data_IF_324500211559
#
_entry.id   IF_324500211559
#
_cell.length_a   1.000
_cell.length_b   1.000
_cell.length_c   1.000
_cell.angle_alpha   90.00
_cell.angle_beta   90.00
_cell.angle_gamma   90.00
#
_symmetry.space_group_name_H-M   'P 1'
#
loop_
_entity.id
_entity.type
_entity.pdbx_description
1 polymer ?
#
# COMPACT_ATOMS: atom_id res chain seq x y z
N UNK A 1 14.29 4.50 2.16
CA UNK A 1 13.48 4.79 0.47
C UNK A 1 13.66 5.63 0.27
N UNK A 2 14.52 6.26 -0.77
CA UNK A 2 14.39 7.41 -1.59
C UNK A 2 12.73 7.91 -2.47
N UNK A 3 11.77 8.46 -1.67
CA UNK A 3 10.30 8.49 -2.45
C UNK A 3 10.67 9.46 -3.39
N UNK A 4 11.56 10.52 -3.91
CA UNK A 4 11.83 10.88 -4.94
C UNK A 4 11.80 10.57 -6.20
N UNK A 5 12.35 9.33 -6.13
CA UNK A 5 11.97 8.04 -7.02
C UNK A 5 10.90 7.84 -7.88
N UNK A 6 9.75 7.97 -6.86
CA UNK A 6 8.63 7.80 -7.89
C UNK A 6 7.81 9.06 -8.33
N UNK A 7 8.33 10.21 -8.08
CA UNK A 7 8.25 11.53 -7.92
C UNK A 7 7.95 12.14 -9.49
N UNK A 8 8.46 11.64 -10.28
CA UNK A 8 8.58 11.96 -11.97
C UNK A 8 8.79 11.03 -12.73
N UNK A 9 8.01 9.53 -12.18
CA UNK A 9 7.71 8.44 -13.22
C UNK A 9 6.68 8.80 -14.37
N UNK A 10 6.36 8.55 -15.46
CA UNK A 10 5.36 8.51 -16.67
C UNK A 10 4.15 8.18 -16.18
N UNK A 11 3.18 7.99 -16.34
CA UNK A 11 1.59 7.50 -15.74
C UNK A 11 1.97 6.40 -17.44
N UNK A 12 1.66 5.11 -16.50
CA UNK A 12 1.29 4.32 -17.33
C UNK A 12 0.24 4.74 -18.81
N UNK A 13 0.72 4.19 -19.67
CA UNK A 13 -0.13 4.74 -20.89
C UNK A 13 -0.93 3.58 -21.30
N UNK A 14 -2.80 3.03 -21.49
CA UNK A 14 -2.76 1.52 -21.82
C UNK A 14 -2.11 0.51 -22.72
N UNK A 15 -1.37 0.96 -23.36
CA UNK A 15 -0.87 0.15 -24.95
C UNK A 15 0.59 0.07 -24.21
N UNK A 16 1.15 0.40 -23.52
CA UNK A 16 2.71 -0.02 -22.73
C UNK A 16 2.52 -0.71 -22.35
N UNK A 17 3.36 -1.68 -21.73
CA UNK A 17 3.56 -3.12 -20.95
C UNK A 17 3.93 -2.36 -19.50
N UNK A 18 3.24 -2.73 -18.80
CA UNK A 18 3.74 -2.60 -16.79
C UNK A 18 4.87 -2.76 -16.57
N UNK A 19 5.77 -3.58 -16.91
CA UNK A 19 7.21 -3.34 -16.95
C UNK A 19 8.18 -2.40 -17.17
N UNK A 20 7.54 -1.39 -18.33
CA UNK A 20 8.13 -0.24 -19.02
C UNK A 20 8.33 1.09 -17.37
N UNK A 21 7.23 0.90 -16.97
CA UNK A 21 7.22 1.36 -15.53
C UNK A 21 7.90 1.14 -14.33
N UNK A 22 7.41 -0.20 -13.82
CA UNK A 22 8.40 -1.21 -12.97
C UNK A 22 9.87 -0.74 -13.16
N UNK A 23 10.55 -0.52 -14.53
CA UNK A 23 12.04 -0.70 -15.00
C UNK A 23 12.67 0.71 -14.09
N UNK A 24 11.46 2.23 -14.95
CA UNK A 24 11.59 3.53 -14.41
C UNK A 24 11.41 3.29 -12.73
N UNK A 25 10.87 3.08 -11.88
CA UNK A 25 10.95 3.01 -10.79
C UNK A 25 12.34 2.38 -10.01
N UNK A 26 12.41 1.10 -10.50
CA UNK A 26 13.65 0.45 -10.23
C UNK A 26 15.20 0.97 -10.50
N UNK A 27 15.14 1.73 -11.86
CA UNK A 27 16.09 2.43 -11.91
C UNK A 27 16.46 3.95 -11.15
N UNK A 28 15.48 4.28 -10.72
CA UNK A 28 15.73 5.75 -10.47
C UNK A 28 15.64 5.47 -8.78
N UNK A 29 15.59 4.27 -8.18
CA UNK A 29 15.81 3.71 -6.94
C UNK A 29 17.17 2.98 -6.36
N UNK A 30 17.34 3.00 -7.68
CA UNK A 30 19.15 2.42 -7.61
C UNK A 30 20.13 3.83 -8.21
N UNK A 31 19.48 4.98 -8.37
CA UNK A 31 20.87 5.87 -8.63
C UNK A 31 21.02 6.38 -7.40
N UNK A 32 20.76 5.95 -5.71
CA UNK A 32 20.82 6.30 -4.54
C UNK A 32 21.38 5.72 -3.80
N UNK A 33 21.99 6.09 -2.73
CA UNK A 33 22.39 5.23 -1.71
C UNK A 33 20.88 4.22 -1.30
N UNK A 34 21.72 2.47 -1.07
CA UNK A 34 20.91 1.67 -0.98
C UNK A 34 19.65 1.72 -0.20
N UNK A 35 18.22 1.71 -0.53
CA UNK A 35 17.52 2.37 0.19
C UNK A 35 16.82 1.40 1.43
N UNK A 36 17.38 1.28 2.36
CA UNK A 36 16.42 0.45 3.61
C UNK A 36 15.07 0.83 3.59
N UNK A 37 14.16 -0.24 3.38
CA UNK A 37 12.83 -0.32 3.43
C UNK A 37 12.64 0.27 5.32
N UNK A 38 11.10 0.98 5.31
CA UNK A 38 11.60 1.52 6.49
C UNK A 38 11.00 0.33 7.52
N UNK A 39 10.25 -0.63 7.39
CA UNK A 39 9.54 -1.79 7.66
C UNK A 39 10.41 -2.53 8.11
N UNK A 40 11.55 -2.90 7.11
CA UNK A 40 12.69 -3.52 7.81
C UNK A 40 13.90 -2.79 8.98
N UNK A 41 13.70 -1.90 8.43
CA UNK A 41 14.51 -1.16 9.85
C UNK A 41 14.13 -0.87 11.19
N UNK A 42 12.60 -1.02 11.32
CA UNK A 42 12.01 -0.74 12.50
C UNK A 42 11.63 -2.06 12.81
N UNK A 43 11.67 -3.38 11.97
CA UNK A 43 11.20 -4.72 11.93
C UNK A 43 11.07 -4.69 14.07
N UNK A 44 11.95 -4.46 14.77
CA UNK A 44 12.46 -4.99 16.26
C UNK A 44 11.51 -4.50 16.97
N UNK A 45 10.53 -2.76 16.16
CA UNK A 45 9.50 -1.87 16.81
C UNK A 45 8.14 -2.56 16.46
N UNK A 46 8.31 -3.96 15.56
CA UNK A 46 6.91 -4.10 15.64
C UNK A 46 6.06 -5.22 16.76
N UNK A 47 5.08 -5.30 17.60
CA UNK A 47 4.13 -5.72 18.39
C UNK A 47 5.18 -7.52 17.86
N UNK A 48 5.51 -8.18 18.96
CA UNK A 48 5.59 -9.14 19.32
C UNK A 48 4.77 -10.10 19.58
N UNK A 49 3.17 -9.47 19.67
CA UNK A 49 2.22 -9.97 19.77
C UNK A 49 1.32 -10.50 18.54
N UNK A 50 0.51 -11.61 18.32
CA UNK A 50 -0.55 -11.29 17.44
C UNK A 50 -1.77 -10.06 17.29
N UNK A 51 -0.71 -9.21 17.04
CA UNK A 51 -1.53 -7.96 16.74
C UNK A 51 -2.20 -8.25 15.14
N UNK A 52 -3.06 -7.56 14.65
CA UNK A 52 -3.12 -8.27 13.34
C UNK A 52 -4.38 -7.25 12.98
N UNK A 53 -4.35 -7.04 11.38
CA UNK A 53 -5.13 -6.36 10.81
C UNK A 53 -5.98 -6.83 11.00
N UNK A 54 -7.22 -5.94 11.75
CA UNK A 54 -8.97 -5.88 11.87
C UNK A 54 -9.87 -7.16 10.50
N UNK A 55 -10.11 -7.64 10.51
CA UNK A 55 -10.94 -8.34 9.21
C UNK A 55 -9.95 -9.39 8.65
N UNK A 56 -8.67 -8.96 8.51
CA UNK A 56 -7.66 -9.62 7.47
C UNK A 56 -6.87 -10.56 7.91
N UNK A 57 -7.05 -10.66 9.55
CA UNK A 57 -6.31 -11.16 10.39
C UNK A 57 -4.70 -12.13 9.97
N UNK A 58 -3.94 -10.83 9.83
CA UNK A 58 -2.81 -10.93 9.41
C UNK A 58 -1.84 -10.15 10.44
N UNK A 59 -0.57 -10.77 10.67
CA UNK A 59 0.54 -9.99 11.61
C UNK A 59 1.45 -9.42 10.12
N UNK A 60 1.78 -7.89 9.95
CA UNK A 60 2.51 -7.19 9.00
C UNK A 60 4.05 -7.97 9.17
N UNK A 61 4.34 -8.15 10.56
CA UNK A 61 5.59 -8.64 11.14
C UNK A 61 6.02 -9.86 10.61
N UNK A 62 4.99 -10.74 10.50
CA UNK A 62 5.32 -12.29 10.42
C UNK A 62 4.95 -12.43 8.78
N UNK A 63 4.47 -11.40 7.99
CA UNK A 63 4.34 -11.05 6.71
C UNK A 63 6.14 -10.96 6.25
N UNK A 64 6.57 -9.49 7.09
CA UNK A 64 7.92 -9.39 6.32
C UNK A 64 9.06 -10.59 6.31
N UNK A 65 8.67 -10.92 7.95
CA UNK A 65 9.91 -12.28 8.39
C UNK A 65 9.82 -13.39 7.38
N UNK A 66 8.82 -13.83 7.00
CA UNK A 66 8.44 -14.54 6.12
C UNK A 66 8.90 -14.41 4.57
N UNK A 67 8.90 -13.13 4.29
CA UNK A 67 9.41 -12.82 2.92
C UNK A 67 10.94 -12.96 2.85
N UNK A 68 11.53 -12.31 3.78
CA UNK A 68 12.68 -12.48 4.51
C UNK A 68 13.86 -13.91 4.51
N UNK A 69 12.80 -14.38 5.45
CA UNK A 69 13.22 -16.50 5.15
C UNK A 69 13.24 -16.68 3.77
N UNK A 70 12.15 -16.80 2.79
CA UNK A 70 11.65 -17.17 1.60
C UNK A 70 13.09 -17.05 1.03
N UNK A 71 13.22 -15.41 1.16
CA UNK A 71 14.05 -14.36 -0.02
C UNK A 71 15.70 -15.31 0.53
N UNK A 72 16.11 -15.63 1.51
CA UNK A 72 17.57 -15.89 1.96
C UNK A 72 17.35 -17.81 1.56
N UNK A 73 16.15 -18.15 1.64
CA UNK A 73 16.09 -19.78 1.24
C UNK A 73 16.86 -19.85 -0.14
N UNK A 74 15.90 -18.84 -1.34
CA UNK A 74 15.96 -19.08 -2.83
C UNK A 74 17.84 -18.44 -2.84
N UNK A 75 17.85 -17.42 -1.97
CA UNK A 75 19.57 -17.28 -2.33
C UNK A 75 20.49 -18.61 -2.36
N UNK A 76 20.40 -18.86 -0.97
CA UNK A 76 20.67 -20.15 -0.47
C UNK A 76 20.93 -21.48 -1.91
N UNK A 77 19.45 -22.04 -2.26
CA UNK A 77 18.94 -22.69 -3.19
C UNK A 77 19.82 -22.51 -4.56
N UNK A 78 20.08 -21.09 -4.88
CA UNK A 78 20.54 -20.82 -6.18
C UNK A 78 22.33 -20.98 -6.29
N UNK A 79 22.83 -20.75 -5.03
CA UNK A 79 24.26 -21.15 -4.54
C UNK A 79 24.25 -22.55 -4.73
N UNK A 80 23.59 -23.26 -4.22
CA UNK A 80 24.09 -24.71 -4.18
C UNK A 80 23.58 -25.28 -5.54
N UNK A 81 22.89 -24.58 -6.25
CA UNK A 81 22.45 -25.03 -7.50
C UNK A 81 22.00 -24.50 -8.83
N UNK A 82 22.84 -23.49 -9.82
CA UNK A 82 23.00 -22.63 -10.43
C UNK A 82 21.71 -22.70 -11.48
N UNK A 83 20.99 -23.80 -11.36
CA UNK A 83 20.30 -24.14 -12.51
C UNK A 83 18.84 -23.83 -12.26
N UNK A 84 18.56 -23.02 -10.94
CA UNK A 84 17.52 -22.88 -10.08
C UNK A 84 17.67 -21.03 -10.23
N UNK A 85 18.34 -20.60 -11.04
CA UNK A 85 18.50 -19.62 -11.94
C UNK A 85 17.80 -18.77 -12.18
N UNK A 86 16.18 -18.10 -12.39
CA UNK A 86 15.44 -18.16 -13.32
C UNK A 86 15.58 -16.51 -13.99
N UNK A 87 15.36 -16.24 -15.36
CA UNK A 87 15.80 -14.81 -15.72
C UNK A 87 14.54 -14.63 -16.61
N UNK A 88 14.16 -13.47 -17.14
CA UNK A 88 13.02 -12.85 -17.26
C UNK A 88 14.09 -11.65 -18.08
N UNK A 89 14.46 -11.42 -19.38
CA UNK A 89 14.89 -10.55 -20.61
C UNK A 89 13.73 -9.73 -20.68
N UNK A 90 13.37 -8.75 -20.90
CA UNK A 90 12.61 -7.50 -20.74
C UNK A 90 13.52 -6.52 -22.08
N UNK A 91 13.04 -6.64 -23.30
CA UNK A 91 13.59 -5.74 -24.13
C UNK A 91 12.16 -4.27 -24.45
N UNK A 92 13.40 -2.96 -24.10
CA UNK A 92 12.05 -1.64 -24.76
C UNK A 92 12.78 -1.15 -25.34
N UNK A 93 11.95 0.23 -25.86
CA UNK A 93 13.01 1.25 -26.71
C UNK A 93 12.42 2.75 -25.88
N UNK A 94 13.44 3.52 -26.07
CA UNK A 94 13.41 4.71 -25.29
C UNK A 94 13.70 5.88 -26.85
N UNK A 95 13.00 6.46 -26.79
CA UNK A 95 12.69 7.54 -28.00
C UNK A 95 13.57 6.17 -29.40
N UNK A 96 14.86 6.19 -30.05
CA UNK A 96 15.59 5.51 -30.97
C UNK A 96 16.38 4.10 -30.85
N UNK A 97 16.43 4.01 -29.49
CA UNK A 97 17.02 3.44 -28.36
C UNK A 97 16.62 1.99 -28.01
N UNK A 98 17.00 1.00 -28.38
CA UNK A 98 16.72 -0.45 -27.85
C UNK A 98 17.49 -0.62 -26.14
N UNK A 99 16.86 -1.23 -25.46
CA UNK A 99 17.18 -0.96 -23.84
C UNK A 99 16.38 -2.55 -23.41
N UNK A 100 17.69 -3.06 -22.99
CA UNK A 100 17.07 -4.72 -22.08
C UNK A 100 17.15 -4.37 -20.09
N UNK A 101 16.67 -4.91 -19.50
CA UNK A 101 16.32 -5.21 -18.46
C UNK A 101 15.96 -6.45 -17.80
N UNK A 102 16.69 -6.95 -16.86
CA UNK A 102 16.97 -8.28 -16.86
C UNK A 102 16.15 -8.58 -14.95
N UNK A 103 15.19 -9.07 -15.24
CA UNK A 103 14.52 -9.45 -13.63
C UNK A 103 15.65 -10.98 -13.72
N UNK A 104 15.60 -11.00 -12.31
CA UNK A 104 15.50 -12.95 -12.03
C UNK A 104 15.39 -12.65 -10.66
N UNK A 105 15.14 -14.08 -10.37
CA UNK A 105 14.87 -14.69 -8.68
C UNK A 105 15.80 -14.35 -7.91
N UNK A 106 17.23 -13.96 -8.62
CA UNK A 106 18.38 -13.70 -7.21
C UNK A 106 18.80 -12.35 -7.57
N UNK A 107 17.70 -11.07 -7.58
CA UNK A 107 17.52 -9.39 -6.78
C UNK A 107 17.70 -9.49 -5.68
N UNK A 108 17.92 -8.04 -5.52
CA UNK A 108 18.36 -8.20 -4.32
C UNK A 108 17.11 -7.86 -3.59
N UNK A 109 16.62 -8.38 -2.17
CA UNK A 109 15.51 -8.15 -1.14
C UNK A 109 14.38 -6.72 -1.30
N UNK A 110 14.80 -5.64 -1.28
CA UNK A 110 14.49 -4.35 -1.30
C UNK A 110 13.81 -4.13 -3.03
N UNK A 111 14.33 -4.60 -4.09
CA UNK A 111 14.15 -4.93 -5.52
C UNK A 111 12.84 -6.00 -5.69
N UNK A 112 12.77 -6.86 -5.21
CA UNK A 112 11.78 -7.92 -4.66
C UNK A 112 10.08 -7.46 -4.40
N UNK A 113 10.71 -6.91 -3.23
CA UNK A 113 9.38 -5.94 -2.48
C UNK A 113 8.75 -4.72 -3.23
N UNK A 114 9.81 -4.23 -3.75
CA UNK A 114 8.98 -2.98 -4.81
C UNK A 114 8.14 -3.74 -6.22
N UNK A 115 9.05 -4.64 -6.30
CA UNK A 115 8.36 -5.64 -7.45
C UNK A 115 7.12 -5.87 -7.21
N UNK A 116 6.65 -6.71 -5.86
CA UNK A 116 5.74 -7.05 -5.30
C UNK A 116 4.29 -6.11 -5.20
N UNK A 117 4.93 -5.66 -4.67
CA UNK A 117 3.72 -4.57 -4.12
C UNK A 117 3.36 -3.37 -5.35
N UNK A 118 4.19 -3.21 -6.30
CA UNK A 118 3.92 -2.77 -8.04
C UNK A 118 3.09 -3.82 -8.68
N UNK A 119 3.09 -4.61 -8.89
CA UNK A 119 2.15 -6.11 -9.45
C UNK A 119 1.35 -6.62 -8.98
N UNK A 120 1.42 -6.31 -7.09
CA UNK A 120 0.03 -6.21 -6.88
C UNK A 120 -1.35 -4.95 -7.28
N UNK A 121 -0.81 -3.76 -7.64
CA UNK A 121 -2.04 -2.81 -8.39
C UNK A 121 -1.78 -3.12 -10.03
N UNK A 122 -0.54 -3.93 -10.33
CA UNK A 122 -0.75 -3.96 -11.92
C UNK A 122 -2.37 -5.50 -11.84
N UNK A 123 -2.42 -6.03 -11.42
CA UNK A 123 -3.30 -7.51 -11.16
C UNK A 123 -4.23 -6.80 -11.23
N UNK A 124 -4.95 -5.85 -10.19
CA UNK A 124 -6.12 -5.22 -10.27
C UNK A 124 -6.53 -4.22 -11.63
N UNK A 125 -5.92 -4.62 -12.82
CA UNK A 125 -6.42 -4.27 -14.27
C UNK A 125 -7.04 -4.91 -14.74
N UNK A 126 -7.53 -5.16 -15.84
CA UNK A 126 -8.38 -6.07 -16.62
C UNK A 126 -7.52 -6.50 -17.71
N UNK A 127 -6.38 -5.41 -17.87
CA UNK A 127 -5.55 -5.36 -18.97
C UNK A 127 -4.53 -6.01 -19.14
N UNK A 128 -3.61 -6.36 -17.37
CA UNK A 128 -2.39 -7.01 -17.58
C UNK A 128 -2.59 -8.27 -18.42
N UNK A 129 -2.99 -9.34 -18.27
CA UNK A 129 -3.13 -10.16 -18.50
C UNK A 129 -2.86 -10.75 -20.16
N UNK A 130 -2.69 -9.35 -20.95
CA UNK A 130 -2.39 -8.96 -22.48
C UNK A 130 -1.12 -9.07 -22.18
N UNK A 131 -0.32 -8.49 -21.39
CA UNK A 131 1.50 -8.48 -21.47
C UNK A 131 2.11 -9.75 -20.65
N UNK A 132 2.52 -10.92 -21.88
CA UNK A 132 3.54 -12.32 -21.34
C UNK A 132 4.25 -11.90 -20.28
N UNK A 133 5.08 -10.98 -20.39
CA UNK A 133 6.52 -10.69 -19.64
C UNK A 133 5.64 -10.47 -18.42
N UNK A 134 4.50 -9.26 -17.89
CA UNK A 134 4.04 -9.58 -16.63
C UNK A 134 3.66 -11.01 -16.06
N UNK A 135 2.95 -11.48 -16.66
CA UNK A 135 2.50 -12.71 -15.99
C UNK A 135 3.68 -13.73 -15.83
N UNK A 136 4.67 -13.60 -16.63
CA UNK A 136 6.18 -14.36 -15.94
C UNK A 136 7.20 -13.72 -15.01
N UNK A 137 7.62 -12.17 -14.74
CA UNK A 137 7.83 -11.99 -13.71
C UNK A 137 6.38 -12.30 -12.28
N UNK A 138 5.12 -12.06 -12.38
CA UNK A 138 4.19 -12.52 -11.86
C UNK A 138 4.53 -13.83 -10.91
N UNK A 139 4.61 -15.28 -12.33
CA UNK A 139 4.57 -15.97 -11.79
C UNK A 139 6.25 -16.42 -10.74
N UNK A 140 7.13 -15.49 -11.38
CA UNK A 140 8.72 -15.99 -10.84
C UNK A 140 8.65 -15.53 -9.18
N UNK A 141 7.83 -14.06 -9.24
CA UNK A 141 7.59 -14.00 -7.48
C UNK A 141 6.97 -14.73 -6.92
N UNK A 142 5.55 -15.28 -7.15
CA UNK A 142 4.72 -16.48 -6.84
C UNK A 142 5.56 -17.95 -6.23
N UNK A 143 6.62 -18.01 -7.35
CA UNK A 143 7.10 -18.68 -6.87
C UNK A 143 8.09 -19.41 -6.22
N UNK A 144 8.94 -17.61 -6.08
CA UNK A 144 10.29 -17.41 -4.94
C UNK A 144 9.74 -17.53 -3.09
N UNK A 145 8.40 -16.39 -3.48
CA UNK A 145 8.14 -16.19 -2.37
C UNK A 145 6.61 -17.01 -1.92
N UNK A 146 6.24 -17.82 -2.63
CA UNK A 146 4.94 -18.71 -2.24
C UNK A 146 3.52 -17.80 -2.16
N UNK A 147 3.84 -16.84 -3.23
CA UNK A 147 2.43 -15.91 -3.16
C UNK A 147 1.27 -16.60 -3.66
N UNK A 148 -0.06 -16.86 -2.81
CA UNK A 148 -0.90 -17.03 -3.15
C UNK A 148 -2.37 -15.94 -3.92
N UNK A 149 -2.85 -16.76 -4.75
CA UNK A 149 -4.12 -15.61 -5.39
C UNK A 149 -5.28 -15.34 -4.31
N UNK A 150 -5.73 -14.13 -4.14
CA UNK A 150 -6.46 -14.28 -3.44
C UNK A 150 -8.04 -15.17 -3.21
N UNK A 151 -8.40 -15.38 -4.20
CA UNK A 151 -9.75 -16.44 -4.87
C UNK A 151 -9.20 -17.99 -4.28
N UNK A 152 -7.95 -18.33 -4.11
CA UNK A 152 -7.49 -19.49 -3.29
C UNK A 152 -7.39 -19.35 -2.06
N UNK A 153 -7.25 -18.54 -1.44
CA UNK A 153 -7.40 -18.69 0.32
C UNK A 153 -9.08 -19.07 0.51
N UNK A 154 -8.88 -20.62 0.78
CA UNK A 154 -10.04 -21.40 1.34
C UNK A 154 -10.10 -20.55 2.92
N UNK A 155 -11.08 -20.43 3.79
CA UNK A 155 -11.58 -19.96 4.79
C UNK A 155 -10.85 -21.01 5.79
N UNK A 156 -9.62 -20.61 5.67
CA UNK A 156 -8.27 -20.82 6.98
C UNK A 156 -8.02 -19.70 7.81
N UNK A 157 -8.81 -19.77 8.61
CA UNK A 157 -8.30 -19.18 10.12
C UNK A 157 -6.77 -19.42 10.49
N UNK A 158 -6.02 -18.49 10.90
CA UNK A 158 -4.85 -18.73 11.54
C UNK A 158 -4.34 -19.96 10.94
N UNK A 159 -3.06 -19.91 9.74
CA UNK A 159 -1.91 -20.77 9.15
C UNK A 159 -0.69 -19.65 8.71
N UNK A 160 0.34 -19.93 9.03
CA UNK A 160 1.24 -18.98 9.12
C UNK A 160 1.93 -19.06 7.46
N UNK A 161 0.48 -20.20 6.18
CA UNK A 161 1.24 -20.43 5.47
C UNK A 161 0.15 -19.36 4.14
N UNK A 162 -0.59 -18.78 4.33
CA UNK A 162 -1.22 -18.14 3.33
C UNK A 162 -0.64 -16.76 3.13
N UNK A 163 0.30 -16.40 2.60
CA UNK A 163 1.14 -15.40 1.89
C UNK A 163 0.04 -14.70 0.65
N UNK A 164 -0.52 -13.97 0.71
CA UNK A 164 -1.35 -13.06 -0.83
C UNK A 164 -0.63 -11.87 -0.79
N UNK A 165 -0.58 -11.19 -2.32
CA UNK A 165 -0.49 -10.23 -2.56
C UNK A 165 -0.82 -8.94 -1.71
N UNK A 166 -2.03 -9.12 -1.99
CA UNK A 166 -2.93 -8.16 -0.76
C UNK A 166 -2.00 -7.80 0.78
N UNK A 167 -2.05 -9.16 1.40
CA UNK A 167 -1.24 -8.91 2.49
C UNK A 167 0.19 -8.61 2.60
N UNK A 168 0.86 -9.04 1.53
CA UNK A 168 2.75 -8.35 1.29
C UNK A 168 1.99 -6.76 1.01
N UNK A 169 1.50 -6.25 0.14
CA UNK A 169 1.29 -4.97 0.22
C UNK A 169 1.16 -4.04 0.93
N UNK A 170 0.10 -5.05 2.08
CA UNK A 170 -0.40 -3.81 2.81
C UNK A 170 1.00 -3.83 4.36
N UNK A 171 1.55 -5.27 4.02
CA UNK A 171 2.96 -5.02 5.44
C UNK A 171 4.27 -4.19 5.08
N UNK A 172 4.41 -3.71 3.48
CA UNK A 172 5.06 -2.81 3.12
C UNK A 172 4.62 -1.49 3.03
N UNK A 173 3.88 -0.73 3.39
CA UNK A 173 2.88 1.14 3.01
C UNK A 173 4.23 1.99 2.69
N UNK A 174 5.29 2.32 3.06
CA UNK A 174 6.19 2.87 2.46
C UNK A 174 6.14 2.86 1.07
N UNK A 175 6.26 1.35 0.52
CA UNK A 175 6.42 1.27 -0.88
C UNK A 175 5.53 1.37 -1.40
N UNK A 176 4.29 0.91 -1.19
CA UNK A 176 2.48 0.33 -1.76
C UNK A 176 2.37 1.77 -1.64
N UNK A 177 2.04 3.12 -1.12
CA UNK A 177 1.49 3.91 -0.63
C UNK A 177 2.37 4.93 -1.46
N UNK A 178 4.10 4.84 -1.51
CA UNK A 178 4.58 5.73 -3.13
C UNK A 178 3.97 5.38 -4.40
N UNK A 179 3.94 4.09 -4.56
CA UNK A 179 3.65 3.96 -5.92
C UNK A 179 1.79 4.31 -6.05
N UNK A 180 1.38 4.07 -5.24
CA UNK A 180 -0.28 4.55 -5.77
C UNK A 180 -0.39 6.41 -5.31
N UNK A 181 0.51 7.29 -4.81
CA UNK A 181 0.53 8.61 -4.57
C UNK A 181 0.96 9.38 -5.91
N UNK A 182 1.95 8.35 -6.69
CA UNK A 182 2.35 9.26 -7.59
C UNK A 182 1.65 9.05 -9.17
N UNK A 183 0.53 7.89 -8.89
CA UNK A 183 -0.32 7.26 -9.94
C UNK A 183 0.64 6.42 -10.86
N UNK A 184 0.97 5.81 -10.68
CA UNK A 184 1.73 5.13 -11.27
C UNK A 184 1.62 3.79 -11.98
N UNK A 185 -0.14 3.76 -11.28
CA UNK A 185 -1.10 2.95 -12.11
C UNK A 185 -1.89 3.70 -12.16
N UNK A 186 -2.72 4.10 -12.79
CA UNK A 186 -4.12 5.00 -13.31
C UNK A 186 -5.19 3.68 -12.36
N UNK A 187 -5.47 4.06 -11.43
CA UNK A 187 -6.31 3.60 -10.48
C UNK A 187 -8.26 4.00 -11.48
N UNK A 188 -9.03 3.48 -11.13
CA UNK A 188 -10.15 4.32 -11.55
C UNK A 188 -10.23 5.61 -11.26
N UNK A 189 -10.83 6.50 -11.62
CA UNK A 189 -10.80 8.31 -10.94
C UNK A 189 -11.80 8.11 -9.42
N UNK A 190 -10.36 7.97 -8.37
CA UNK A 190 -10.89 8.14 -7.46
C UNK A 190 -11.44 9.41 -7.32
N UNK A 191 -12.85 9.41 -6.94
CA UNK A 191 -13.19 11.31 -7.14
C UNK A 191 -12.62 11.94 -5.90
N UNK A 192 -11.86 12.99 -6.27
CA UNK A 192 -10.67 13.37 -5.62
C UNK A 192 -11.82 14.35 -4.62
N UNK A 193 -11.26 14.73 -3.44
CA UNK A 193 -11.94 16.00 -2.50
C UNK A 193 -11.04 17.15 -3.09
N UNK A 194 -10.77 17.23 -4.59
CA UNK A 194 -9.74 17.84 -5.15
C UNK A 194 -9.68 19.54 -4.32
N UNK A 195 -10.78 20.18 -4.01
CA UNK A 195 -11.12 21.04 -3.37
C UNK A 195 -10.35 20.86 -2.11
N UNK A 196 -9.96 19.68 -1.55
CA UNK A 196 -9.40 20.08 -0.04
C UNK A 196 -7.83 19.63 -0.15
N UNK A 197 -7.39 19.64 -1.30
CA UNK A 197 -5.87 19.25 -1.78
C UNK A 197 -4.81 18.34 -0.66
N UNK A 198 -6.00 17.18 -0.18
CA UNK A 198 -5.32 16.14 0.85
C UNK A 198 -4.63 15.57 -0.17
N UNK A 199 -3.54 14.97 0.64
CA UNK A 199 -2.43 13.42 0.24
C UNK A 199 -3.43 12.35 -0.17
N UNK A 200 -3.30 11.77 -1.40
CA UNK A 200 -3.43 10.80 -2.21
C UNK A 200 -4.19 9.19 -1.27
N UNK A 201 -3.41 9.27 -0.76
CA UNK A 201 -3.00 8.38 0.82
C UNK A 201 -4.34 7.90 1.22
N UNK A 202 -4.99 9.03 1.79
CA UNK A 202 -6.65 8.73 2.23
C UNK A 202 -7.59 8.45 1.42
N UNK A 203 -7.19 8.14 0.03
CA UNK A 203 -8.22 7.34 -0.32
C UNK A 203 -7.96 6.05 -0.79
N UNK A 204 -6.90 5.46 0.29
CA UNK A 204 -6.77 4.17 0.34
C UNK A 204 -7.67 3.45 1.63
N UNK A 205 -8.68 2.66 1.70
CA UNK A 205 -9.28 2.30 2.78
C UNK A 205 -8.54 2.02 4.02
N UNK A 206 -6.84 1.57 4.01
CA UNK A 206 -6.59 0.85 4.76
C UNK A 206 -4.96 2.34 5.57
N UNK A 207 -5.05 3.28 4.75
CA UNK A 207 -4.69 4.57 4.90
C UNK A 207 -4.62 4.80 6.79
N UNK A 208 -6.22 4.25 7.72
CA UNK A 208 -6.07 4.59 8.78
C UNK A 208 -5.41 4.17 9.81
N UNK A 209 -5.04 2.59 9.34
CA UNK A 209 -3.52 1.74 9.62
C UNK A 209 -2.36 2.43 10.29
N UNK A 210 -2.08 3.79 9.19
CA UNK A 210 -0.70 4.06 9.34
C UNK A 210 -1.00 6.10 9.57
N UNK A 211 -2.26 6.47 9.89
CA UNK A 211 -2.67 7.77 10.37
C UNK A 211 -2.06 7.43 11.82
N UNK A 212 -1.17 8.50 12.53
CA UNK A 212 -0.80 8.19 14.08
C UNK A 212 -1.75 9.01 14.79
N UNK A 213 -2.80 8.57 15.93
CA UNK A 213 -3.71 8.83 16.99
C UNK A 213 -2.59 9.72 17.19
N UNK A 214 -2.29 10.78 16.99
CA UNK A 214 -1.79 12.09 17.86
C UNK A 214 -2.45 13.12 18.16
N UNK A 215 -3.82 13.36 17.55
CA UNK A 215 -4.60 14.64 18.21
C UNK A 215 -5.38 14.05 19.19
N UNK A 216 -5.78 15.27 19.59
CA UNK A 216 -7.40 15.06 21.03
C UNK A 216 -8.71 14.77 20.57
N UNK A 217 -8.82 15.63 19.10
CA UNK A 217 -9.95 16.15 19.00
C UNK A 217 -10.01 14.85 17.53
N UNK A 218 -9.41 13.80 17.34
CA UNK A 218 -10.10 12.81 16.18
C UNK A 218 -9.81 13.40 14.29
N UNK A 219 -9.00 14.56 14.27
CA UNK A 219 -9.47 15.28 13.00
C UNK A 219 -9.45 14.64 11.89
N UNK A 220 -7.89 13.83 11.90
CA UNK A 220 -7.82 12.65 11.02
C UNK A 220 -8.92 11.48 10.54
N UNK A 221 -9.53 10.98 11.77
CA UNK A 221 -10.91 10.07 12.04
C UNK A 221 -12.01 10.53 11.35
N UNK A 222 -12.36 11.72 11.81
CA UNK A 222 -13.30 11.91 10.46
C UNK A 222 -13.12 12.27 9.04
N UNK A 223 -11.64 12.11 8.58
CA UNK A 223 -11.45 12.30 7.17
C UNK A 223 -11.36 11.08 6.62
N UNK A 224 -10.72 10.10 7.84
CA UNK A 224 -10.81 8.45 7.51
C UNK A 224 -12.19 8.18 6.50
N UNK A 225 -12.86 8.88 7.73
CA UNK A 225 -14.08 8.10 8.13
C UNK A 225 -15.08 8.32 6.71
N UNK A 226 -14.81 10.03 6.38
CA UNK A 226 -15.78 10.43 5.01
C UNK A 226 -15.29 10.08 3.83
N UNK A 227 -13.78 9.57 3.79
CA UNK A 227 -13.18 8.99 2.49
C UNK A 227 -13.72 7.57 2.31
N UNK A 228 -13.95 6.65 3.51
CA UNK A 228 -14.69 5.59 3.30
C UNK A 228 -15.61 5.70 2.90
N UNK A 229 -16.44 6.10 3.36
CA UNK A 229 -17.92 6.36 2.85
C UNK A 229 -18.08 6.52 1.51
N UNK A 230 -17.17 7.78 0.82
CA UNK A 230 -17.39 8.51 -0.01
C UNK A 230 -17.09 7.40 -1.19
N UNK A 231 -16.17 6.15 -0.93
CA UNK A 231 -15.39 5.04 -0.90
C UNK A 231 -16.69 3.81 -1.45
N UNK A 232 -17.87 3.69 -0.62
CA UNK A 232 -19.23 2.98 -0.83
C UNK A 232 -19.67 3.26 -1.52
N UNK A 233 -20.04 4.91 -2.37
CA UNK A 233 -21.08 5.53 -2.81
C UNK A 233 -20.87 5.78 -4.28
N UNK A 234 -19.34 5.33 -4.45
CA UNK A 234 -18.78 5.34 -5.89
C UNK A 234 -19.29 3.93 -6.57
N UNK A 235 -20.03 4.46 -8.17
CA UNK A 235 -20.78 2.85 -8.49
C UNK A 235 -19.81 1.96 -9.07
N UNK A 236 -18.49 2.08 -8.67
CA UNK A 236 -17.34 0.93 -8.97
C UNK A 236 -17.19 0.25 -8.17
N UNK A 237 -17.41 -0.08 -6.52
CA UNK A 237 -17.02 -0.10 -5.43
C UNK A 237 -17.68 -1.65 -4.44
N UNK A 238 -19.03 -1.40 -3.84
CA UNK A 238 -19.23 -2.14 -3.63
C UNK A 238 -21.40 -2.20 -3.88
N UNK A 239 -21.27 -3.04 -3.76
CA UNK A 239 -23.45 -3.50 -4.35
C UNK A 239 -24.04 -3.39 -2.80
N UNK A 240 -22.80 -3.57 -1.52
CA UNK A 240 -23.50 -3.41 -0.19
C UNK A 240 -23.03 -1.68 0.56
N UNK A 241 -24.07 -0.67 0.69
CA UNK A 241 -23.49 0.37 1.50
C UNK A 241 -23.95 -0.06 2.99
N UNK A 242 -22.40 -0.05 4.02
CA UNK A 242 -22.46 -0.74 5.10
C UNK A 242 -22.99 0.33 5.81
N UNK A 243 -23.67 -0.26 7.20
CA UNK A 243 -24.06 0.94 8.18
C UNK A 243 -23.01 1.80 9.04
N UNK A 244 -23.31 3.31 9.16
CA UNK A 244 -22.21 3.65 9.51
C UNK A 244 -21.58 3.14 10.53
N UNK A 245 -22.56 3.04 11.85
CA UNK A 245 -21.82 2.75 12.97
C UNK A 245 -20.49 1.50 12.68
N UNK A 246 -20.81 0.00 11.69
CA UNK A 246 -19.93 -0.76 11.55
C UNK A 246 -18.95 0.13 10.82
N UNK A 247 -18.66 0.62 9.85
CA UNK A 247 -17.66 1.28 9.00
C UNK A 247 -17.26 2.00 10.06
N UNK A 248 -17.63 2.88 10.87
CA UNK A 248 -16.92 3.93 11.79
C UNK A 248 -15.97 2.71 12.87
N UNK A 249 -16.66 1.89 13.39
CA UNK A 249 -15.65 0.58 14.43
C UNK A 249 -14.83 0.22 13.48
N UNK A 250 -14.65 -0.28 12.51
CA UNK A 250 -13.98 -0.72 11.59
C UNK A 250 -12.91 0.29 11.44
N UNK A 251 -12.86 1.55 11.07
CA UNK A 251 -12.02 2.63 10.84
C UNK A 251 -11.46 2.60 12.25
N UNK A 252 -11.97 3.11 13.34
CA UNK A 252 -11.47 3.52 14.51
C UNK A 252 -10.84 2.55 15.08
N UNK A 253 -10.75 1.09 14.66
CA UNK A 253 -10.06 -0.29 15.45
C UNK A 253 -8.74 0.23 14.49
N UNK A 254 -8.75 0.26 13.06
CA UNK A 254 -7.67 0.12 12.58
C UNK A 254 -6.76 1.66 12.93
N UNK A 255 -7.52 2.66 12.91
CA UNK A 255 -6.77 3.47 13.33
C UNK A 255 -5.77 3.72 14.62
N UNK A 256 -6.57 3.30 16.18
CA UNK A 256 -5.64 2.85 17.00
C UNK A 256 -5.03 1.61 17.38
N UNK A 257 -5.29 0.64 15.84
CA UNK A 257 -3.92 -0.57 15.86
C UNK A 257 -2.58 0.05 16.06
N UNK A 258 -2.03 -1.36 16.96
CA UNK A 258 -0.51 -1.02 17.03
C UNK A 258 0.02 -2.19 16.63
N UNK A 259 -0.44 -2.84 15.40
CA UNK A 259 -0.02 -3.76 14.47
C UNK A 259 1.60 -3.09 13.34
N UNK A 260 1.15 -1.72 13.39
CA UNK A 260 2.58 -0.77 12.80
C UNK A 260 3.18 -0.35 14.09
N UNK A 261 4.24 -0.14 14.19
CA UNK A 261 4.96 1.28 15.45
C UNK A 261 4.65 2.50 15.18
N UNK A 262 4.28 3.48 16.21
CA UNK A 262 4.05 4.34 16.32
C UNK A 262 5.46 5.23 15.35
N UNK A 263 6.32 4.68 15.44
CA UNK A 263 7.63 5.75 15.17
C UNK A 263 7.48 5.30 13.33
N UNK A 264 6.79 4.39 12.92
CA UNK A 264 6.85 3.89 11.24
C UNK A 264 5.91 4.86 10.88
N UNK A 265 4.83 4.79 11.46
CA UNK A 265 3.36 5.89 11.46
C UNK A 265 3.76 7.14 11.34
N UNK A 266 4.92 7.62 12.11
CA UNK A 266 4.93 9.22 12.27
C UNK A 266 6.07 9.37 11.39
N UNK A 267 7.30 8.70 10.96
CA UNK A 267 8.05 8.67 10.13
C UNK A 267 7.37 9.18 8.43
N UNK A 268 6.42 7.61 8.32
CA UNK A 268 5.82 7.71 7.09
C UNK A 268 4.91 9.20 6.87
N UNK A 269 4.14 9.41 7.95
CA UNK A 269 3.38 10.68 7.72
C UNK A 269 3.99 12.07 7.34
N UNK A 270 5.11 12.17 7.99
CA UNK A 270 6.16 13.35 8.35
C UNK A 270 6.80 13.18 6.62
N UNK A 271 6.70 11.95 5.88
CA UNK A 271 7.67 12.00 4.73
C UNK A 271 6.56 12.63 3.72
N UNK A 272 5.05 12.03 3.61
CA UNK A 272 4.10 12.77 3.19
C UNK A 272 3.73 13.72 3.31
N UNK A 273 4.17 14.63 4.43
CA UNK A 273 3.60 16.20 4.47
C UNK A 273 2.29 16.22 5.55
N UNK A 274 2.04 15.05 5.87
CA UNK A 274 0.62 14.77 6.43
C UNK A 274 0.95 15.08 7.88
N UNK A 275 1.82 15.05 8.44
CA UNK A 275 2.45 15.71 9.90
C UNK A 275 3.56 16.51 9.85
N UNK A 276 3.97 17.55 10.85
CA UNK A 276 5.17 17.79 10.81
C UNK A 276 5.17 18.36 12.57
N UNK A 277 6.96 18.73 12.96
CA UNK A 277 7.15 18.77 13.68
C UNK A 277 6.96 20.56 14.20
N UNK A 278 6.85 20.86 15.17
CA UNK A 278 6.09 22.58 15.94
C UNK A 278 6.62 21.88 17.11
N UNK A 279 7.94 22.80 17.21
CA UNK A 279 8.60 22.15 18.77
C UNK A 279 9.11 21.12 19.05
N UNK A 280 8.58 20.34 19.96
CA UNK A 280 8.88 19.14 20.33
C UNK A 280 7.36 18.24 19.84
N UNK A 281 6.53 19.17 19.59
CA UNK A 281 5.13 18.15 18.91
C UNK A 281 4.91 17.58 18.13
N UNK A 282 4.32 16.73 17.16
CA UNK A 282 3.70 16.23 16.00
C UNK A 282 2.52 16.69 15.71
N UNK A 283 2.14 17.61 14.96
CA UNK A 283 1.31 18.07 14.23
C UNK A 283 0.53 17.73 13.06
N UNK A 284 -0.44 17.37 12.84
CA UNK A 284 -1.12 17.29 11.56
C UNK A 284 -1.25 19.04 11.16
N UNK A 285 -0.37 18.73 9.42
CA UNK A 285 -0.41 19.85 8.71
C UNK A 285 -1.85 20.71 8.53
N UNK A 286 -1.44 21.98 8.46
CA UNK A 286 -2.76 23.07 8.78
C UNK A 286 -3.89 22.79 8.11
N UNK A 287 -3.85 22.18 6.84
CA UNK A 287 -5.29 22.35 5.57
C UNK A 287 -6.38 21.17 6.21
N UNK A 288 -5.91 20.33 7.24
CA UNK A 288 -6.89 19.59 8.10
C UNK A 288 -7.72 19.98 9.05
N UNK A 289 -7.33 21.04 9.49
CA UNK A 289 -8.69 22.12 9.99
C UNK A 289 -10.03 22.16 8.91
N UNK A 290 -9.57 22.55 7.58
CA UNK A 290 -10.28 22.83 6.49
C UNK A 290 -11.28 21.12 6.26
N UNK A 291 -10.50 20.94 6.35
CA UNK A 291 -10.68 19.16 5.60
C UNK A 291 -11.80 18.56 6.59
N UNK A 292 -11.63 18.92 7.70
CA UNK A 292 -12.62 18.45 9.37
C UNK A 292 -14.12 18.55 9.41
N UNK A 293 -14.15 19.86 8.49
CA UNK A 293 -15.78 20.30 8.59
C UNK A 293 -16.04 19.90 7.77
N UNK A 294 -15.44 19.83 6.34
CA UNK A 294 -16.04 19.29 4.93
C UNK A 294 -16.52 17.85 5.31
N UNK A 295 -15.79 16.66 6.01
CA UNK A 295 -15.59 15.69 5.83
C UNK A 295 -17.21 15.12 6.59
N UNK A 296 -17.34 16.18 7.94
CA UNK A 296 -18.29 15.99 8.70
C UNK A 296 -19.33 16.34 7.94
N UNK A 297 -19.98 17.45 7.26
CA UNK A 297 -20.51 17.74 6.08
C UNK A 297 -21.13 16.72 4.81
N UNK A 298 -19.57 15.98 4.37
CA UNK A 298 -19.77 15.04 3.69
C UNK A 298 -20.92 13.77 4.27
N UNK A 299 -20.00 12.98 5.36
CA UNK A 299 -20.76 12.39 6.43
C UNK A 299 -22.23 12.09 6.43
N UNK A 300 -22.03 13.82 6.96
CA UNK A 300 -23.74 14.38 6.93
C UNK A 300 -24.77 13.85 5.79
N UNK A 301 -23.99 14.70 5.28
CA UNK A 301 -24.91 14.39 3.37
C UNK A 301 -25.26 13.00 2.98
N UNK A 302 -24.07 12.20 2.98
CA UNK A 302 -24.33 10.62 2.62
C UNK A 302 -24.78 9.95 2.90
N UNK A 303 -24.96 10.16 4.06
CA UNK A 303 -25.57 9.06 5.62
C UNK A 303 -26.43 9.66 6.22
N UNK A 304 -27.69 10.92 5.41
CA UNK A 304 -28.24 11.59 6.64
C UNK A 304 -29.80 10.78 7.00
N UNK A 305 -29.80 9.67 6.58
CA UNK A 305 -31.01 8.85 7.07
C UNK A 305 -30.57 7.87 7.72
N UNK A 306 -28.96 7.54 7.80
CA UNK A 306 -28.60 6.71 9.16
C UNK A 306 -28.69 6.60 10.53
N UNK A 307 -29.23 6.09 11.20
CA UNK A 307 -29.59 6.59 12.69
C UNK A 307 -28.43 6.65 13.63
N UNK A 308 -27.41 5.89 13.04
CA UNK A 308 -26.09 6.16 13.37
C UNK A 308 -25.35 7.20 13.51
N UNK A 309 -25.76 8.45 12.73
CA UNK A 309 -25.35 9.33 12.34
C UNK A 309 -25.09 9.85 13.67
N UNK A 310 -26.09 10.62 14.12
CA UNK A 310 -25.70 11.85 15.51
C UNK A 310 -24.37 11.19 16.27
N UNK A 311 -24.95 9.92 16.36
CA UNK A 311 -23.48 9.16 17.50
C UNK A 311 -22.44 9.42 17.10
N UNK A 312 -21.95 9.04 15.77
CA UNK A 312 -21.00 9.07 15.32
C UNK A 312 -20.15 10.49 15.07
N UNK A 313 -21.02 11.21 14.66
CA UNK A 313 -20.31 12.76 14.40
C UNK A 313 -20.21 13.21 15.84
N UNK A 314 -20.87 12.16 16.91
CA UNK A 314 -20.53 13.17 18.53
C UNK A 314 -18.81 12.38 18.94
N UNK A 315 -18.30 11.45 17.92
CA UNK A 315 -16.93 11.20 18.30
C UNK A 315 -16.20 11.40 17.75
N UNK A 316 -16.44 12.43 16.76
CA UNK A 316 -15.40 12.49 15.42
C UNK A 316 -15.08 13.97 15.43
#
# INVERSE_FOLDING_TARGET
MNLAAFKEIHIYEKNICPLRTLIDILQKSSSGRPSSILEITLLDKFPKTNDFVPIEQFSPRCIIEYMMKMHGNTMKKIAATPTYLDKLVYKYKVGSEEKEYVFSNNMMFYIDVIIICYLYFVRKRSDYKKFFPVIRLLRMMKIKYNIYDESNSVNTYMTYGNITWHRVALSYPSITFAIFDHNVISLPPYITLDRLNIPKIFYLPFAASIIPAIDKINISLALLLAMAIYGENDEYRCDEIFPLYNLYEYIFKLYNSTFFPKQLKLELCKQWGIIHVVGSQYKFAPYFKLAYEEAKELISTLKSNDPDLEYVISFI
#
